data_IF_693024236074
#
_entry.id   IF_693024236074
#
_cell.length_a   1.000
_cell.length_b   1.000
_cell.length_c   1.000
_cell.angle_alpha   90.00
_cell.angle_beta   90.00
_cell.angle_gamma   90.00
#
_symmetry.space_group_name_H-M   'P 1'
#
loop_
_entity.id
_entity.type
_entity.pdbx_description
1 polymer ?
#
# COMPACT_ATOMS: atom_id res chain seq x y z
N UNK A 1 -5.24 -13.56 -1.73
CA UNK A 1 -5.76 -12.67 -2.33
C UNK A 1 -4.36 -11.49 -2.16
N UNK A 2 -3.99 -10.72 -3.38
CA UNK A 2 -3.42 -9.12 -3.17
C UNK A 2 -3.97 -7.89 -3.44
N UNK A 3 -3.35 -7.25 -2.87
CA UNK A 3 -3.88 -5.29 -2.54
C UNK A 3 -2.76 -4.90 -2.75
N UNK A 4 -3.12 -3.37 -2.44
CA UNK A 4 -1.71 -2.06 -2.11
C UNK A 4 -2.52 -1.92 -0.40
N UNK A 5 -1.89 -1.76 0.32
CA UNK A 5 -2.56 -0.91 1.69
C UNK A 5 -1.47 0.01 1.91
N UNK A 6 -2.33 1.33 1.97
CA UNK A 6 -1.80 2.75 2.61
C UNK A 6 -2.06 3.02 3.99
N UNK A 7 -1.19 4.18 4.32
CA UNK A 7 -1.41 4.76 5.81
C UNK A 7 -0.79 5.69 5.89
N UNK A 8 -1.32 7.32 6.25
CA UNK A 8 -1.58 8.54 6.15
C UNK A 8 -0.76 8.63 7.95
N UNK A 9 -0.05 9.50 8.50
CA UNK A 9 -0.02 9.94 9.64
C UNK A 9 -0.99 10.71 10.06
N UNK A 10 -1.67 11.62 8.96
CA UNK A 10 -2.91 12.52 9.55
C UNK A 10 -4.31 11.56 9.92
N UNK A 11 -4.26 10.62 9.16
CA UNK A 11 -5.39 9.87 9.28
C UNK A 11 -5.28 9.10 10.52
N UNK A 12 -4.63 9.19 11.78
CA UNK A 12 -4.43 8.67 12.75
C UNK A 12 -3.99 7.28 12.90
N UNK A 13 -2.93 6.94 12.31
CA UNK A 13 -1.98 5.96 11.90
C UNK A 13 -3.04 4.60 11.74
N UNK A 14 -4.07 4.64 11.13
CA UNK A 14 -5.17 3.80 10.23
C UNK A 14 -4.66 2.84 9.04
N UNK A 15 -4.36 1.92 8.92
CA UNK A 15 -4.15 0.98 7.64
C UNK A 15 -5.95 1.04 6.78
N UNK A 16 -5.57 1.53 5.38
CA UNK A 16 -6.93 1.19 4.60
C UNK A 16 -6.56 0.25 3.46
N UNK A 17 -7.06 0.16 2.16
CA UNK A 17 -6.98 -0.61 1.42
C UNK A 17 -7.21 0.28 0.55
N UNK A 18 -5.57 0.42 -0.41
CA UNK A 18 -6.28 1.15 -1.81
C UNK A 18 -7.27 0.63 -2.81
N UNK A 19 -8.32 1.44 -2.87
CA UNK A 19 -9.28 1.47 -3.91
C UNK A 19 -8.63 0.52 -5.15
N UNK A 20 -9.52 -0.43 -5.84
CA UNK A 20 -9.70 -1.34 -6.92
C UNK A 20 -8.03 -1.79 -7.40
N UNK A 21 -7.45 -1.66 -6.43
CA UNK A 21 -6.02 -2.70 -5.75
C UNK A 21 -6.59 -4.34 -5.45
N UNK A 22 -7.52 -4.44 -4.90
CA UNK A 22 -8.13 -5.66 -4.08
C UNK A 22 -8.30 -6.49 -5.60
N UNK A 23 -7.72 -7.86 -5.68
CA UNK A 23 -7.71 -9.17 -6.58
C UNK A 23 -6.76 -9.05 -7.46
N UNK A 24 -5.47 -7.75 -6.92
CA UNK A 24 -4.52 -8.11 -7.73
C UNK A 24 -3.26 -9.38 -7.59
N UNK A 25 -2.35 -9.93 -8.69
CA UNK A 25 -1.36 -10.74 -8.77
C UNK A 25 -0.42 -10.01 -7.16
N UNK A 26 0.40 -10.51 -7.08
CA UNK A 26 1.57 -9.80 -5.92
C UNK A 26 2.49 -9.13 -6.71
N UNK A 27 2.96 -9.50 -8.06
CA UNK A 27 3.70 -8.73 -8.61
C UNK A 27 3.09 -7.57 -9.31
N UNK A 28 1.40 -7.15 -9.75
CA UNK A 28 0.48 -6.24 -9.81
C UNK A 28 0.86 -5.44 -8.15
N UNK A 29 0.51 -5.78 -7.52
CA UNK A 29 0.54 -5.48 -5.80
C UNK A 29 1.73 -4.36 -5.60
N UNK A 30 2.92 -5.32 -6.03
CA UNK A 30 4.00 -4.62 -5.19
C UNK A 30 4.44 -3.08 -6.56
N UNK A 31 4.27 -3.59 -7.89
CA UNK A 31 4.47 -2.58 -9.19
C UNK A 31 3.67 -1.27 -8.27
N UNK A 32 2.29 -1.39 -8.28
CA UNK A 32 1.45 -0.58 -8.20
C UNK A 32 1.63 0.52 -6.55
N UNK A 33 2.26 -0.60 -5.63
CA UNK A 33 2.80 0.40 -4.26
C UNK A 33 3.54 0.84 -4.87
N UNK A 34 5.25 0.93 -5.40
CA UNK A 34 6.05 1.64 -5.71
C UNK A 34 5.79 2.86 -6.53
N UNK A 35 4.64 3.32 -7.38
CA UNK A 35 4.06 3.75 -8.37
C UNK A 35 3.75 4.93 -7.34
N UNK A 36 2.72 4.42 -6.21
CA UNK A 36 1.58 5.04 -5.33
C UNK A 36 2.60 5.90 -4.68
N UNK A 37 3.76 5.38 -4.50
CA UNK A 37 5.48 5.81 -3.58
C UNK A 37 5.73 7.29 -4.33
N UNK A 38 5.49 7.05 -5.78
CA UNK A 38 6.50 7.45 -6.34
C UNK A 38 5.56 9.50 -6.72
N UNK A 39 4.19 8.77 -6.48
CA UNK A 39 3.39 9.78 -6.62
C UNK A 39 2.58 10.16 -5.29
N UNK A 40 3.01 9.91 -4.23
CA UNK A 40 2.41 10.02 -3.01
C UNK A 40 3.00 11.14 -1.95
N UNK A 41 2.54 11.77 -0.91
CA UNK A 41 3.39 12.94 -0.10
C UNK A 41 4.13 11.83 0.64
N UNK A 42 5.39 12.70 1.68
CA UNK A 42 6.22 12.07 2.15
C UNK A 42 5.67 11.43 3.52
N UNK A 43 4.73 11.89 3.93
CA UNK A 43 3.82 11.24 4.76
C UNK A 43 2.90 10.46 5.11
N UNK A 44 2.61 9.73 3.53
CA UNK A 44 1.96 8.74 3.36
C UNK A 44 2.77 7.31 3.45
N UNK A 45 2.42 5.96 4.08
CA UNK A 45 3.35 4.87 3.42
C UNK A 45 2.16 3.94 2.66
N UNK A 46 3.24 3.14 1.53
CA UNK A 46 2.74 2.35 0.93
C UNK A 46 2.78 0.61 0.81
N UNK A 47 2.20 -0.34 0.97
CA UNK A 47 3.07 -1.70 1.06
C UNK A 47 1.77 -2.69 0.40
N UNK A 48 2.72 -3.52 -0.72
CA UNK A 48 1.94 -4.69 -1.03
C UNK A 48 1.60 -5.92 0.07
N UNK A 49 0.12 -5.66 0.24
CA UNK A 49 -0.77 -7.15 1.51
C UNK A 49 -1.03 -8.41 0.59
N UNK A 50 -1.14 -9.24 1.50
CA UNK A 50 -1.78 -10.52 1.64
C UNK A 50 -3.02 -10.45 1.92
N UNK A 51 -4.22 -10.68 1.85
CA UNK A 51 -6.06 -11.03 1.83
C UNK A 51 -5.68 -12.31 2.15
N UNK A 52 -6.03 -12.69 3.51
CA UNK A 52 -6.39 -14.74 3.81
C UNK A 52 -7.57 -14.25 4.44
N UNK A 53 -7.95 -15.86 4.42
CA UNK A 53 -9.44 -15.58 5.47
C UNK A 53 -8.91 -15.64 7.08
N UNK A 54 -7.94 -16.02 7.42
CA UNK A 54 -7.37 -15.94 8.90
C UNK A 54 -6.55 -14.37 8.87
N UNK A 55 -6.33 -13.25 7.88
CA UNK A 55 -5.56 -12.29 8.24
C UNK A 55 -5.32 -11.13 6.77
N UNK A 56 -4.41 -9.84 7.28
CA UNK A 56 -3.87 -9.66 6.33
C UNK A 56 -2.86 -9.35 6.44
N UNK A 57 -1.55 -9.29 5.97
CA UNK A 57 -0.13 -9.47 5.84
C UNK A 57 0.38 -8.97 4.53
N UNK A 58 1.29 -8.15 5.55
CA UNK A 58 3.03 -7.53 4.64
C UNK A 58 3.21 -8.38 3.61
N UNK A 59 3.19 -8.15 2.23
CA UNK A 59 3.71 -9.14 1.74
C UNK A 59 5.08 -8.26 0.87
N UNK A 60 5.07 -6.74 0.39
CA UNK A 60 6.31 -6.26 0.43
C UNK A 60 6.91 -5.41 0.75
N UNK A 61 7.94 -4.83 0.78
CA UNK A 61 8.76 -3.79 1.46
C UNK A 61 7.33 -2.16 1.21
N UNK A 62 7.88 -1.99 2.78
CA UNK A 62 7.33 -0.77 2.83
C UNK A 62 7.80 0.87 2.04
N UNK A 63 7.00 1.10 1.16
CA UNK A 63 7.53 2.44 0.31
C UNK A 63 6.83 3.79 1.16
N UNK A 64 7.80 4.60 1.03
CA UNK A 64 7.13 5.92 1.62
C UNK A 64 7.19 6.74 0.05
N UNK A 65 6.19 8.11 0.53
CA UNK A 65 5.74 8.59 -0.85
C UNK A 65 7.04 9.46 -0.61
N UNK A 66 7.54 9.99 -1.94
CA UNK A 66 8.63 11.03 -2.05
C UNK A 66 8.12 11.96 -2.58
N UNK A 67 6.75 12.67 -3.24
CA UNK A 67 6.90 14.13 -3.58
C UNK A 67 6.42 15.23 -2.44
N UNK A 68 7.99 15.83 -2.64
CA UNK A 68 7.96 17.50 -2.04
C UNK A 68 6.96 18.13 -2.57
N UNK A 69 6.51 18.98 -1.93
CA UNK A 69 5.55 20.26 -2.99
C UNK A 69 6.76 21.46 -3.30
#
# INVERSE_FOLDING_TARGET
MHAVALKGIDDGEVWSIVPGTAGSSLESAISTAIQLSLAGDEETQYTAIEIRADGVYPVGDMQWGVHEI
#
